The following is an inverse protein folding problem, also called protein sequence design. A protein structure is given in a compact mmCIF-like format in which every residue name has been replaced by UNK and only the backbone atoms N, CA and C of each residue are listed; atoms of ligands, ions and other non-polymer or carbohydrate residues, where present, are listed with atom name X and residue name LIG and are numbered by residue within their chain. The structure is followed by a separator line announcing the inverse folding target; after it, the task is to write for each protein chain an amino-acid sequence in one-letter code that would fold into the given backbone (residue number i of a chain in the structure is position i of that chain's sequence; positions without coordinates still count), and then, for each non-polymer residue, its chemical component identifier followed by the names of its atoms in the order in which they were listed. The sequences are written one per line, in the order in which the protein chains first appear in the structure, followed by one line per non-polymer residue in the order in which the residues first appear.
data_IF_273884335197
#
_entry.id   IF_273884335197
#
_cell.length_a   1.000
_cell.length_b   1.000
_cell.length_c   1.000
_cell.angle_alpha   90.00
_cell.angle_beta   90.00
_cell.angle_gamma   90.00
#
_symmetry.space_group_name_H-M   'P 1'
#
loop_
_entity.id
_entity.type
_entity.pdbx_description
1 polymer ?
#
# COMPACT_ATOMS: atom_id res chain seq x y z
N UNK A 1 -1.15 1.92 -25.75
CA UNK A 1 0.36 1.32 -24.20
C UNK A 1 -0.94 1.79 -23.02
N UNK A 2 -1.85 2.12 -23.15
CA UNK A 2 -3.00 2.02 -21.78
C UNK A 2 -3.21 0.44 -21.27
N UNK A 3 -3.38 -0.26 -22.58
CA UNK A 3 -3.72 -1.66 -22.41
C UNK A 3 -2.45 -2.68 -21.57
N UNK A 4 -1.13 -2.34 -22.13
CA UNK A 4 -0.11 -3.21 -21.36
C UNK A 4 0.21 -2.95 -20.02
N UNK A 5 -0.07 -1.67 -19.50
CA UNK A 5 0.14 -0.95 -18.50
C UNK A 5 -0.73 -2.20 -17.21
N UNK A 6 -2.84 -1.92 -18.04
CA UNK A 6 -3.31 -3.08 -17.26
C UNK A 6 -2.93 -4.49 -17.28
N UNK A 7 -2.18 -4.97 -18.38
CA UNK A 7 -1.67 -6.07 -18.54
C UNK A 7 -0.70 -6.65 -17.73
N UNK A 8 0.45 -5.58 -17.08
CA UNK A 8 1.54 -5.73 -16.18
C UNK A 8 0.57 -5.51 -14.49
N UNK A 9 -0.60 -4.66 -14.82
CA UNK A 9 -0.81 -3.97 -13.22
C UNK A 9 -2.06 -4.65 -12.85
N UNK A 10 -2.58 -5.39 -12.11
CA UNK A 10 -4.15 -5.43 -12.10
C UNK A 10 -4.90 -4.81 -11.44
N UNK A 11 -6.39 -4.23 -12.45
CA UNK A 11 -6.76 -3.13 -11.92
C UNK A 11 -7.19 -2.70 -10.53
N UNK A 12 -7.44 -4.03 -9.67
CA UNK A 12 -8.19 -3.72 -8.10
C UNK A 12 -6.71 -3.32 -7.18
N UNK A 13 -5.58 -3.59 -7.60
CA UNK A 13 -4.17 -2.60 -7.12
C UNK A 13 -3.88 -1.51 -7.40
N UNK A 14 -4.70 -0.95 -8.46
CA UNK A 14 -4.57 -0.02 -8.90
C UNK A 14 -5.46 1.10 -8.46
N UNK A 15 -6.47 0.79 -7.95
CA UNK A 15 -7.55 1.61 -6.99
C UNK A 15 -7.29 1.54 -5.84
N UNK A 16 -6.67 0.16 -5.09
CA UNK A 16 -6.37 0.48 -4.05
C UNK A 16 -5.30 1.75 -3.33
N UNK A 17 -4.16 1.18 -4.79
CA UNK A 17 -2.51 2.13 -4.94
C UNK A 17 -3.46 4.42 -4.80
N UNK A 18 -4.28 4.26 -5.44
CA UNK A 18 -5.14 5.28 -5.55
C UNK A 18 -6.46 6.06 -4.78
N UNK A 19 -6.49 5.27 -4.08
CA UNK A 19 -7.34 5.36 -2.42
C UNK A 19 -6.42 5.72 -1.63
N UNK A 20 -5.37 5.04 -1.63
CA UNK A 20 -4.26 5.40 -0.37
C UNK A 20 -3.77 6.78 -0.45
N UNK A 21 -3.40 7.07 -1.84
CA UNK A 21 -2.60 8.20 -2.24
C UNK A 21 -3.87 9.58 -2.02
N UNK A 22 -5.21 9.17 -2.24
CA UNK A 22 -5.99 10.16 -2.00
C UNK A 22 -6.33 10.52 -0.79
N UNK A 23 -5.90 9.40 -0.16
CA UNK A 23 -6.40 9.16 1.16
C UNK A 23 -5.09 10.27 2.54
N UNK A 24 -3.80 10.20 1.73
CA UNK A 24 -2.27 10.66 1.87
C UNK A 24 -2.57 12.07 1.83
N UNK A 25 -3.42 11.94 0.93
CA UNK A 25 -3.54 13.79 0.63
C UNK A 25 -4.26 14.43 1.48
N UNK A 26 -5.75 14.04 1.39
CA UNK A 26 -6.62 14.57 2.51
C UNK A 26 -5.78 14.55 4.13
N UNK A 27 -5.13 13.70 4.13
CA UNK A 27 -4.71 13.29 5.67
C UNK A 27 -3.60 14.58 5.37
N UNK A 28 -3.05 14.98 4.87
CA UNK A 28 -2.07 16.11 4.52
C UNK A 28 -2.80 17.43 4.85
N UNK A 29 -3.30 17.66 4.07
CA UNK A 29 -4.92 18.75 4.40
C UNK A 29 -5.36 18.82 5.42
N UNK A 30 -5.61 18.09 6.24
CA UNK A 30 -6.58 18.02 7.25
C UNK A 30 -5.95 18.27 8.40
N UNK A 31 -4.95 17.54 8.08
CA UNK A 31 -4.05 17.81 9.62
C UNK A 31 -3.22 16.37 9.62
N UNK A 32 -2.06 15.98 9.80
CA UNK A 32 -1.00 15.24 9.94
C UNK A 32 -1.40 13.96 11.19
N UNK A 33 -1.95 13.38 10.24
CA UNK A 33 -2.28 12.60 11.26
C UNK A 33 -1.55 10.65 10.72
N UNK A 34 -0.34 10.70 11.61
CA UNK A 34 0.33 9.34 11.46
C UNK A 34 0.45 8.20 11.30
N UNK A 35 -0.71 7.98 12.18
CA UNK A 35 -1.32 6.98 12.49
C UNK A 35 -1.83 6.27 11.55
N UNK A 36 -3.14 7.03 10.62
CA UNK A 36 -3.83 6.90 9.55
C UNK A 36 -2.59 6.96 8.18
N UNK A 37 -1.69 7.43 8.45
CA UNK A 37 -0.73 7.32 7.49
C UNK A 37 -0.12 5.60 7.17
N UNK A 38 0.63 5.36 8.34
CA UNK A 38 0.53 4.07 8.84
C UNK A 38 -0.32 3.13 8.33
N UNK A 39 -1.42 3.18 8.67
CA UNK A 39 -2.51 2.52 8.70
C UNK A 39 -2.41 2.30 6.69
N UNK A 40 -2.31 3.43 6.26
CA UNK A 40 -2.82 3.50 4.49
C UNK A 40 -1.67 2.65 3.62
N UNK A 41 -0.01 3.15 4.79
CA UNK A 41 1.21 2.56 4.37
C UNK A 41 1.17 0.66 4.30
N UNK A 42 0.57 0.52 5.52
CA UNK A 42 0.09 -1.19 5.86
C UNK A 42 -0.78 -1.63 4.54
N UNK A 43 -1.98 -1.17 4.29
CA UNK A 43 -3.13 -1.69 2.90
C UNK A 43 -2.12 -1.75 2.11
N UNK A 44 -1.56 -0.90 1.61
CA UNK A 44 -0.80 -0.86 0.17
C UNK A 44 0.71 -1.97 0.20
N UNK A 45 1.26 -1.97 1.14
CA UNK A 45 2.68 -3.22 1.12
C UNK A 45 1.51 -4.79 1.29
N UNK A 46 0.26 -4.85 2.36
CA UNK A 46 -0.58 -6.00 1.94
C UNK A 46 -0.68 -5.89 0.67
N UNK A 47 -1.31 -5.68 0.03
CA UNK A 47 -1.93 -5.24 -1.64
C UNK A 47 -0.59 -5.62 -2.38
N UNK A 48 0.61 -5.04 -2.36
CA UNK A 48 1.77 -5.31 -3.28
C UNK A 48 2.20 -7.20 -3.20
N UNK A 49 2.04 -6.78 -1.60
CA UNK A 49 2.55 -8.52 -1.31
C UNK A 49 1.80 -9.68 -2.26
N UNK A 50 0.52 -9.95 -2.31
CA UNK A 50 -0.70 -10.43 -2.76
C UNK A 50 -0.13 -10.37 -4.29
N UNK A 51 0.06 -9.31 -4.70
CA UNK A 51 -0.11 -8.46 -6.20
C UNK A 51 1.28 -9.49 -7.03
N UNK A 52 2.67 -9.36 -6.11
CA UNK A 52 3.89 -9.84 -6.25
C UNK A 52 3.94 -11.40 -6.06
N UNK A 53 3.07 -11.87 -5.19
CA UNK A 53 3.42 -13.29 -4.94
C UNK A 53 4.23 -14.35 -5.99
N UNK A 54 3.04 -14.25 -7.12
CA UNK A 54 3.57 -15.17 -7.94
C UNK A 54 4.52 -14.30 -9.31
N UNK A 55 4.78 -13.46 -9.27
CA UNK A 55 6.04 -12.95 -10.29
C UNK A 55 7.39 -12.57 -9.44
N UNK A 56 7.36 -11.71 -8.65
CA UNK A 56 8.33 -11.22 -8.15
C UNK A 56 8.72 -12.16 -6.22
N UNK A 57 9.28 -13.03 -5.93
CA UNK A 57 9.16 -13.58 -4.75
C UNK A 57 9.80 -12.56 -3.67
N UNK A 58 10.93 -12.02 -3.95
CA UNK A 58 11.73 -11.18 -3.33
C UNK A 58 11.03 -9.91 -3.19
N UNK A 59 10.56 -9.17 -4.21
CA UNK A 59 9.46 -7.64 -3.56
C UNK A 59 8.56 -8.13 -2.83
N UNK A 60 7.52 -9.44 -3.13
CA UNK A 60 6.59 -9.78 -2.18
C UNK A 60 6.64 -10.34 -0.99
N UNK A 61 8.07 -10.96 -0.26
CA UNK A 61 8.68 -10.70 0.92
C UNK A 61 8.45 -9.75 1.41
N UNK A 62 9.67 -8.76 0.47
CA UNK A 62 10.04 -7.19 1.33
C UNK A 62 8.50 -6.55 2.07
N UNK A 63 7.68 -6.53 0.82
CA UNK A 63 6.52 -6.17 1.44
C UNK A 63 5.97 -6.94 2.27
N UNK A 64 6.10 -8.13 2.87
CA UNK A 64 5.20 -8.71 3.77
C UNK A 64 6.14 -8.04 4.85
N UNK A 65 7.41 -7.65 4.78
CA UNK A 65 7.74 -7.73 6.24
C UNK A 65 7.64 -6.00 6.40
N UNK A 66 7.70 -4.82 5.27
CA UNK A 66 7.25 -3.73 5.21
C UNK A 66 5.74 -3.94 5.90
N UNK A 67 4.71 -4.21 5.86
CA UNK A 67 3.67 -4.77 6.47
C UNK A 67 3.42 -5.21 8.08
N UNK A 68 4.55 -5.60 8.43
CA UNK A 68 4.57 -5.89 9.46
C UNK A 68 5.27 -5.23 10.15
N UNK A 69 6.19 -4.19 9.73
CA UNK A 69 6.77 -3.31 10.70
C UNK A 69 5.64 -1.62 11.07
N UNK A 70 4.68 -1.63 9.30
CA UNK A 70 3.72 -0.52 9.68
C UNK A 70 2.59 -1.35 10.30
N UNK A 71 2.19 -2.39 10.66
CA UNK A 71 1.46 -3.06 11.82
C UNK A 71 1.82 -2.66 13.15
N UNK A 72 2.85 -2.73 13.21
CA UNK A 72 3.24 -2.60 14.51
C UNK A 72 3.24 -0.95 14.27
N UNK A 73 4.18 0.31 13.77
CA UNK A 73 3.70 1.62 14.09
C UNK A 73 2.86 2.39 14.12
N UNK A 74 1.14 1.11 13.26
CA UNK A 74 0.14 1.88 13.79
C UNK A 74 -0.55 1.11 14.90
N UNK A 75 -0.55 0.45 15.90
CA UNK A 75 -0.34 -0.03 16.60
C UNK A 75 0.25 0.81 17.75
N UNK A 76 1.31 1.31 17.53
CA UNK A 76 1.87 2.16 18.97
C UNK A 76 1.11 3.54 18.64
N UNK A 77 1.07 3.72 17.64
CA UNK A 77 0.30 5.56 17.35
C UNK A 77 -1.14 5.77 17.50
N UNK A 78 -1.66 4.45 17.60
CA UNK A 78 -2.86 4.39 17.97
C UNK A 78 -3.86 4.84 19.56
#
# INVERSE_FOLDING_TARGET
MLKTIFKNYPLWFMLIWCAVMIGFVVIFITGINLALMMGGLLILYVSNAIRAWKSERILSVISIVLSCVFAVATFLLL
#
